data_IF_794862549783
#
_entry.id   IF_794862549783
#
_cell.length_a   1.000
_cell.length_b   1.000
_cell.length_c   1.000
_cell.angle_alpha   90.00
_cell.angle_beta   90.00
_cell.angle_gamma   90.00
#
_symmetry.space_group_name_H-M   'P 1'
#
loop_
_entity.id
_entity.type
_entity.pdbx_description
1 polymer ?
#
# COMPACT_ATOMS: atom_id res chain seq x y z
N UNK A 1 -25.26 -0.72 86.49
CA UNK A 1 -25.55 -1.73 85.43
C UNK A 1 -24.63 -1.03 84.33
N UNK A 2 -23.78 -1.73 84.00
CA UNK A 2 -22.52 -1.70 83.24
C UNK A 2 -22.55 -2.48 82.43
N UNK A 3 -22.64 -1.84 80.74
CA UNK A 3 -21.82 -2.22 79.74
C UNK A 3 -21.26 -3.55 78.87
N UNK A 4 -22.34 -4.35 78.73
CA UNK A 4 -22.27 -5.55 77.36
C UNK A 4 -22.69 -5.02 76.08
N UNK A 5 -21.66 -4.03 75.79
CA UNK A 5 -22.18 -3.43 74.23
C UNK A 5 -20.85 -3.35 73.37
N UNK A 6 -19.29 -3.91 73.57
CA UNK A 6 -18.38 -4.16 72.38
C UNK A 6 -18.41 -5.63 72.33
N UNK A 7 -18.72 -6.23 72.21
CA UNK A 7 -18.83 -8.17 72.20
C UNK A 7 -19.61 -8.40 70.65
N UNK A 8 -20.73 -7.92 70.23
CA UNK A 8 -21.38 -8.08 69.13
C UNK A 8 -20.94 -7.76 67.67
N UNK A 9 -19.66 -5.99 68.27
CA UNK A 9 -19.37 -5.44 67.23
C UNK A 9 -17.96 -6.12 66.27
N UNK A 10 -17.95 -7.27 67.91
CA UNK A 10 -15.93 -7.74 67.08
C UNK A 10 -16.61 -9.39 66.15
N UNK A 11 -17.77 -9.98 66.90
CA UNK A 11 -17.87 -10.82 65.91
C UNK A 11 -18.30 -10.41 64.27
N UNK A 12 -18.72 -9.43 63.80
CA UNK A 12 -19.40 -9.18 63.10
C UNK A 12 -18.11 -8.56 61.82
N UNK A 13 -17.36 -8.20 62.44
CA UNK A 13 -15.51 -7.65 61.94
C UNK A 13 -14.82 -8.93 61.33
N UNK A 14 -15.17 -10.24 61.85
CA UNK A 14 -14.66 -11.52 61.10
C UNK A 14 -15.14 -12.13 60.63
N UNK A 15 -15.79 -11.79 60.06
CA UNK A 15 -16.52 -12.24 59.27
C UNK A 15 -16.60 -11.66 57.40
N UNK A 16 -16.16 -10.51 57.85
CA UNK A 16 -15.55 -9.59 56.59
C UNK A 16 -14.19 -9.83 55.49
N UNK A 17 -13.01 -10.40 56.91
CA UNK A 17 -11.94 -11.33 55.89
C UNK A 17 -11.90 -12.70 55.48
N UNK A 18 -13.28 -13.29 55.27
CA UNK A 18 -13.60 -14.24 54.44
C UNK A 18 -14.10 -13.86 53.36
N UNK A 19 -14.30 -12.73 52.54
CA UNK A 19 -14.81 -11.88 51.17
C UNK A 19 -13.08 -12.77 50.66
N UNK A 20 -13.29 -13.54 50.25
CA UNK A 20 -11.87 -14.23 49.01
C UNK A 20 -12.63 -12.97 48.19
N UNK A 21 -11.80 -12.54 47.73
CA UNK A 21 -12.03 -12.11 46.11
C UNK A 21 -12.03 -13.25 45.39
N UNK A 22 -13.13 -13.61 44.91
CA UNK A 22 -13.26 -14.59 43.46
C UNK A 22 -12.35 -13.57 42.50
N UNK A 23 -11.42 -13.85 42.21
CA UNK A 23 -10.54 -13.41 41.61
C UNK A 23 -11.43 -14.35 40.04
N UNK A 24 -12.28 -14.04 39.59
CA UNK A 24 -12.46 -14.47 38.53
C UNK A 24 -11.40 -14.92 37.38
N UNK A 25 -10.79 -16.37 37.92
CA UNK A 25 -9.70 -17.22 36.84
C UNK A 25 -10.44 -16.44 35.33
N UNK A 26 -10.59 -15.64 34.96
CA UNK A 26 -10.78 -15.10 33.69
C UNK A 26 -9.41 -15.65 33.08
N UNK A 27 -9.37 -17.37 32.87
CA UNK A 27 -7.81 -18.02 31.85
C UNK A 27 -8.08 -17.05 31.23
N UNK A 28 -7.09 -16.00 31.42
CA UNK A 28 -6.68 -15.04 29.84
C UNK A 28 -6.37 -16.17 28.72
N UNK A 29 -7.48 -16.46 27.97
CA UNK A 29 -6.69 -16.76 26.53
C UNK A 29 -5.45 -16.67 26.59
N UNK A 30 -4.63 -18.09 27.03
CA UNK A 30 -2.99 -18.36 26.94
C UNK A 30 -3.00 -19.05 25.52
N UNK A 31 -3.31 -17.71 24.37
CA UNK A 31 -2.86 -18.18 23.07
C UNK A 31 -1.74 -17.23 23.15
N UNK A 32 -0.35 -17.62 22.92
CA UNK A 32 0.76 -16.82 22.74
C UNK A 32 0.74 -16.63 21.10
N UNK A 33 0.08 -15.64 20.67
CA UNK A 33 0.57 -15.07 19.27
C UNK A 33 1.68 -14.72 19.02
N UNK A 34 2.33 -15.40 18.04
CA UNK A 34 3.87 -15.76 17.27
C UNK A 34 3.93 -15.78 15.74
N UNK A 35 3.37 -14.66 15.00
CA UNK A 35 3.11 -14.64 13.69
C UNK A 35 4.30 -13.94 12.71
N UNK A 36 5.11 -14.44 12.26
CA UNK A 36 6.27 -14.40 11.06
C UNK A 36 6.03 -14.09 9.65
N UNK A 37 6.33 -13.16 9.39
CA UNK A 37 5.97 -12.55 7.81
C UNK A 37 7.48 -11.54 7.18
N UNK A 38 7.49 -11.93 6.24
CA UNK A 38 8.97 -11.41 5.44
C UNK A 38 9.03 -9.73 5.46
N UNK A 39 7.94 -9.26 5.13
CA UNK A 39 8.14 -7.36 4.87
C UNK A 39 6.53 -7.20 5.40
N UNK A 40 6.54 -6.02 5.53
CA UNK A 40 5.07 -5.45 5.53
C UNK A 40 4.71 -4.41 4.70
N UNK A 41 6.40 -3.91 3.68
CA UNK A 41 5.88 -3.10 2.42
C UNK A 41 6.37 -3.88 1.42
N UNK A 42 6.08 -2.91 0.20
CA UNK A 42 5.78 -3.55 -0.97
C UNK A 42 5.51 -2.33 -1.94
N UNK A 43 5.22 -2.78 -2.96
CA UNK A 43 4.93 -2.13 -4.39
C UNK A 43 4.06 -2.62 -4.68
N UNK A 44 2.75 -1.88 -5.61
CA UNK A 44 1.81 -2.97 -6.84
C UNK A 44 2.72 -2.15 -8.25
N UNK A 45 2.79 -2.56 -8.97
CA UNK A 45 3.05 -1.95 -10.47
C UNK A 45 1.99 -2.39 -11.16
N UNK A 46 2.06 -1.46 -12.16
CA UNK A 46 1.12 -0.95 -13.00
C UNK A 46 1.93 -1.16 -14.42
N UNK A 47 2.04 -1.69 -15.87
CA UNK A 47 2.48 -1.65 -17.00
C UNK A 47 1.46 -0.87 -18.29
N UNK A 48 1.54 -0.48 -18.82
CA UNK A 48 0.64 0.43 -19.79
C UNK A 48 2.32 0.75 -20.91
N UNK A 49 1.07 0.30 -22.05
CA UNK A 49 1.79 0.67 -23.65
C UNK A 49 0.99 1.20 -24.36
N UNK A 50 1.40 2.12 -24.92
CA UNK A 50 0.01 2.96 -25.63
C UNK A 50 -1.03 3.30 -25.28
N UNK A 51 -0.95 4.17 -24.00
CA UNK A 51 -2.07 4.23 -23.20
C UNK A 51 -3.33 3.50 -22.52
N UNK A 52 -2.70 1.66 -23.18
CA UNK A 52 -3.44 0.49 -21.97
C UNK A 52 -2.98 -0.19 -21.20
N UNK A 53 -3.89 -0.35 -20.13
CA UNK A 53 -2.69 -0.95 -19.15
C UNK A 53 -2.89 -2.66 -19.68
N UNK A 54 -1.44 -3.14 -19.56
CA UNK A 54 -0.90 -4.42 -20.27
C UNK A 54 -0.96 -5.65 -19.15
N UNK A 55 -0.43 -4.80 -17.70
CA UNK A 55 0.21 -6.37 -16.73
C UNK A 55 -0.74 -5.13 -15.32
N UNK A 56 -0.66 -5.92 -14.03
CA UNK A 56 -0.78 -5.26 -13.05
C UNK A 56 0.04 -6.57 -11.96
N UNK A 57 1.16 -6.25 -11.24
CA UNK A 57 2.09 -7.21 -10.64
C UNK A 57 1.32 -6.81 -8.88
N UNK A 58 0.43 -7.42 -8.09
CA UNK A 58 0.19 -7.48 -6.97
C UNK A 58 1.47 -7.36 -6.05
N UNK A 59 1.17 -7.08 -4.68
CA UNK A 59 1.91 -7.36 -3.63
C UNK A 59 1.20 -8.38 -2.78
N UNK A 60 2.16 -9.09 -2.03
CA UNK A 60 1.36 -10.59 -1.47
C UNK A 60 2.47 -10.31 0.19
N UNK A 61 1.50 -10.66 0.62
CA UNK A 61 2.06 -11.03 2.20
C UNK A 61 1.96 -12.30 2.80
N UNK A 62 2.85 -12.89 3.46
CA UNK A 62 2.51 -14.56 3.80
C UNK A 62 2.78 -13.96 5.33
N UNK A 63 1.80 -14.74 6.30
CA UNK A 63 1.37 -14.88 7.40
C UNK A 63 1.50 -16.21 8.27
N UNK A 64 2.55 -16.25 8.59
CA UNK A 64 2.90 -17.63 9.38
C UNK A 64 2.56 -17.91 10.72
N UNK A 65 1.80 -18.25 10.79
CA UNK A 65 1.08 -18.63 12.60
C UNK A 65 1.56 -19.85 12.98
N UNK A 66 2.48 -20.82 12.03
CA UNK A 66 3.54 -21.62 12.41
C UNK A 66 3.83 -21.50 14.39
N UNK A 67 4.35 -20.28 14.83
CA UNK A 67 5.17 -20.29 16.27
C UNK A 67 4.29 -19.86 17.08
N UNK A 68 2.75 -20.01 16.51
CA UNK A 68 1.55 -19.41 17.74
C UNK A 68 1.54 -20.76 18.46
N UNK A 69 1.13 -20.23 20.06
CA UNK A 69 0.64 -21.79 20.35
C UNK A 69 -0.42 -21.10 21.24
N UNK A 70 -1.15 -22.00 22.08
CA UNK A 70 -2.32 -22.04 22.99
C UNK A 70 -2.03 -23.00 24.00
N UNK A 71 -2.60 -23.12 25.11
CA UNK A 71 -3.02 -24.29 26.19
C UNK A 71 -4.04 -25.34 25.75
N UNK A 72 -4.82 -24.93 24.32
CA UNK A 72 -5.59 -25.64 23.72
C UNK A 72 -5.29 -25.69 22.22
N UNK A 73 -6.53 -26.51 21.55
CA UNK A 73 -6.10 -26.67 20.14
C UNK A 73 -6.32 -25.43 19.27
N UNK A 74 -5.83 -24.56 18.83
CA UNK A 74 -5.60 -24.06 17.74
C UNK A 74 -6.50 -24.59 16.64
N UNK A 75 -7.83 -24.49 16.29
CA UNK A 75 -8.48 -24.28 15.28
C UNK A 75 -8.73 -23.76 14.12
N UNK A 76 -8.38 -22.33 14.10
CA UNK A 76 -8.34 -20.90 13.57
C UNK A 76 -7.65 -20.33 13.66
N UNK A 77 -6.39 -19.83 12.31
CA UNK A 77 -5.89 -18.22 12.19
C UNK A 77 -6.46 -17.89 10.85
N UNK A 78 -6.57 -16.27 11.28
CA UNK A 78 -7.20 -15.70 10.51
C UNK A 78 -6.74 -13.88 9.90
N UNK A 79 -6.71 -13.38 9.29
CA UNK A 79 -6.54 -11.72 9.07
C UNK A 79 -7.95 -10.95 8.84
N UNK A 80 -8.32 -10.20 9.42
CA UNK A 80 -9.03 -9.25 8.78
C UNK A 80 -8.50 -7.80 8.60
N UNK A 81 -9.27 -7.42 7.48
CA UNK A 81 -8.57 -6.68 6.62
C UNK A 81 -9.46 -5.17 7.01
N UNK A 82 -10.42 -4.98 8.50
CA UNK A 82 -10.84 -3.52 9.11
C UNK A 82 -10.97 -2.86 8.10
N UNK A 83 -11.79 -3.37 6.35
CA UNK A 83 -11.98 -2.61 5.75
C UNK A 83 -14.00 -2.60 5.58
N UNK A 84 -14.54 -4.00 6.63
CA UNK A 84 -15.83 -4.49 6.67
C UNK A 84 -16.16 -5.39 5.90
N UNK A 85 -15.55 -5.73 5.15
CA UNK A 85 -14.98 -7.46 4.38
C UNK A 85 -14.55 -8.04 5.65
N UNK A 86 -15.60 -9.58 4.87
CA UNK A 86 -15.40 -10.57 6.02
C UNK A 86 -13.48 -11.51 6.05
N UNK A 87 -13.38 -11.92 7.36
CA UNK A 87 -11.75 -12.00 7.73
C UNK A 87 -11.77 -13.55 6.82
N UNK A 88 -10.49 -12.80 6.24
CA UNK A 88 -9.99 -14.66 5.79
C UNK A 88 -9.23 -15.37 7.22
N UNK A 89 -9.63 -16.82 6.75
CA UNK A 89 -10.09 -17.62 7.90
C UNK A 89 -9.05 -19.30 7.47
N UNK A 90 -8.15 -19.57 7.98
CA UNK A 90 -8.14 -20.82 7.34
C UNK A 90 -7.79 -22.42 8.48
N UNK A 91 -7.94 -23.19 8.64
CA UNK A 91 -8.07 -24.26 9.32
C UNK A 91 -6.30 -24.43 9.95
N UNK A 92 -6.69 -24.32 11.34
CA UNK A 92 -5.01 -24.03 12.01
C UNK A 92 -4.62 -25.79 11.84
N UNK A 93 -5.38 -27.13 11.79
CA UNK A 93 -5.27 -28.45 11.47
C UNK A 93 -4.13 -28.86 10.69
N UNK A 94 -4.52 -27.83 9.11
CA UNK A 94 -4.15 -28.09 7.68
C UNK A 94 -3.12 -27.03 7.56
N UNK A 95 -3.08 -25.85 8.07
CA UNK A 95 -2.06 -25.16 7.25
C UNK A 95 -2.23 -24.12 8.59
N UNK A 96 -0.79 -23.52 9.12
CA UNK A 96 -0.27 -22.17 9.37
C UNK A 96 -0.24 -20.79 8.53
N UNK A 97 0.02 -20.71 7.29
CA UNK A 97 -0.01 -19.78 6.51
C UNK A 97 -1.45 -19.15 5.87
N UNK A 98 -1.49 -17.41 6.90
CA UNK A 98 -2.44 -16.82 5.40
C UNK A 98 -1.80 -15.96 4.14
N UNK A 99 -2.52 -16.11 3.20
CA UNK A 99 -1.42 -15.02 2.32
C UNK A 99 -2.65 -13.66 2.08
N UNK A 100 -2.37 -12.77 1.66
CA UNK A 100 -2.73 -11.64 1.67
C UNK A 100 -2.13 -11.42 0.15
N UNK A 101 -3.11 -10.68 -0.97
CA UNK A 101 -2.76 -9.96 -2.09
C UNK A 101 -3.42 -8.54 -2.54
N UNK A 102 -2.70 -7.41 -2.37
CA UNK A 102 -2.71 -5.92 -2.07
C UNK A 102 -2.67 -5.52 -3.85
N UNK A 103 -3.49 -5.12 -4.82
CA UNK A 103 -3.55 -4.52 -6.06
C UNK A 103 -3.88 -2.69 -5.95
N UNK A 104 -3.96 -2.40 -4.94
CA UNK A 104 -3.92 -1.15 -4.63
C UNK A 104 -3.20 -0.59 -3.49
N UNK A 105 -2.74 0.69 -3.84
CA UNK A 105 -2.22 0.95 -3.15
C UNK A 105 -2.45 2.02 -1.71
N UNK A 106 -1.42 2.13 -0.95
CA UNK A 106 -1.98 2.68 0.37
C UNK A 106 -1.34 2.05 1.73
N UNK A 107 -2.01 2.55 2.82
CA UNK A 107 -1.68 2.08 4.53
C UNK A 107 -2.72 1.33 4.47
N UNK A 108 -2.51 0.06 4.64
CA UNK A 108 -3.69 -0.95 5.35
C UNK A 108 -3.68 -1.70 6.77
N UNK A 109 -4.16 -1.62 7.65
CA UNK A 109 -3.95 -1.92 9.10
C UNK A 109 -5.00 -3.12 8.98
N UNK A 110 -4.16 -4.40 9.66
CA UNK A 110 -4.98 -5.46 9.00
C UNK A 110 -4.78 -6.41 10.93
N UNK A 111 -5.65 -6.51 11.17
CA UNK A 111 -5.88 -7.89 12.41
C UNK A 111 -5.49 -9.14 12.21
N UNK A 112 -4.46 -9.51 12.80
CA UNK A 112 -4.21 -11.26 12.56
C UNK A 112 -4.88 -11.56 14.09
N UNK A 113 -5.18 -12.64 13.81
CA UNK A 113 -5.50 -13.77 14.69
C UNK A 113 -5.78 -14.98 15.05
N UNK A 114 -5.57 -15.85 16.02
CA UNK A 114 -6.20 -16.74 16.13
C UNK A 114 -7.33 -17.39 16.89
N UNK A 115 -8.05 -18.43 17.11
CA UNK A 115 -8.67 -19.06 17.89
C UNK A 115 -8.70 -20.41 18.02
N UNK A 116 -9.04 -20.65 19.96
CA UNK A 116 -8.54 -22.34 19.71
C UNK A 116 -10.03 -22.51 20.02
N UNK A 117 -10.31 -24.15 20.42
CA UNK A 117 -11.29 -24.89 20.05
C UNK A 117 -12.45 -24.54 21.63
N UNK A 118 -12.04 -23.74 22.64
CA UNK A 118 -12.80 -23.15 23.85
C UNK A 118 -13.69 -21.79 23.02
N UNK A 119 -12.76 -21.29 21.83
CA UNK A 119 -13.46 -20.09 21.41
C UNK A 119 -12.55 -19.15 21.95
N UNK A 120 -11.81 -19.27 22.43
CA UNK A 120 -10.69 -17.80 23.50
C UNK A 120 -10.52 -17.54 21.82
N UNK A 121 -10.03 -16.38 21.51
CA UNK A 121 -9.45 -15.69 20.40
C UNK A 121 -8.18 -14.52 20.80
N UNK A 122 -7.33 -14.68 20.62
CA UNK A 122 -5.91 -13.61 20.79
C UNK A 122 -6.06 -12.66 19.45
N UNK A 123 -5.41 -11.57 19.35
CA UNK A 123 -5.65 -10.58 18.08
C UNK A 123 -4.04 -9.88 18.05
N UNK A 124 -3.39 -9.93 16.96
CA UNK A 124 -2.26 -8.43 16.71
C UNK A 124 -2.91 -7.75 15.66
N UNK A 125 -2.32 -6.38 15.55
CA UNK A 125 -2.93 -5.35 14.71
C UNK A 125 -1.35 -5.05 13.89
N UNK A 126 -1.33 -5.15 12.76
CA UNK A 126 -0.15 -4.69 12.37
C UNK A 126 -0.68 -3.77 10.89
N UNK A 127 0.45 -3.25 10.23
CA UNK A 127 0.40 -1.94 9.00
C UNK A 127 0.98 -2.05 8.33
N UNK A 128 0.49 -2.42 6.76
CA UNK A 128 0.89 -2.76 6.00
C UNK A 128 0.77 -1.67 4.54
N UNK A 129 2.20 -0.94 4.33
CA UNK A 129 2.52 -0.13 3.09
C UNK A 129 2.64 -1.01 1.90
N UNK A 130 1.94 -0.05 1.18
CA UNK A 130 1.68 -0.70 -0.54
C UNK A 130 1.86 0.22 -0.91
N UNK A 131 3.09 0.55 -1.83
CA UNK A 131 3.60 1.65 -2.72
C UNK A 131 2.87 1.45 -3.96
N UNK A 132 2.68 2.77 -4.79
CA UNK A 132 2.73 2.21 -6.77
C UNK A 132 3.93 2.43 -6.78
N UNK A 133 3.72 1.88 -8.35
CA UNK A 133 5.11 2.54 -9.42
C UNK A 133 3.69 1.92 -10.37
N UNK A 134 3.99 2.81 -11.46
CA UNK A 134 3.17 2.99 -12.91
C UNK A 134 4.67 2.82 -13.80
N UNK A 135 4.43 1.96 -15.01
CA UNK A 135 6.07 2.16 -15.94
C UNK A 135 4.87 1.91 -16.91
N UNK A 136 5.29 2.71 -17.61
CA UNK A 136 3.89 3.33 -19.33
C UNK A 136 5.65 3.95 -20.05
N UNK A 137 4.73 3.25 -21.51
CA UNK A 137 5.30 3.49 -22.96
C UNK A 137 4.78 3.70 -24.03
N UNK A 138 4.96 4.42 -24.95
CA UNK A 138 4.55 4.78 -26.38
C UNK A 138 5.40 4.92 -27.15
N UNK A 139 5.53 3.76 -28.55
CA UNK A 139 6.61 4.32 -29.34
C UNK A 139 6.04 4.28 -30.52
N UNK A 140 7.26 5.55 -31.28
CA UNK A 140 6.44 5.60 -32.94
C UNK A 140 4.91 6.54 -32.59
N UNK A 141 5.17 7.73 -31.66
CA UNK A 141 4.04 8.77 -31.84
C UNK A 141 4.79 10.34 -31.74
N UNK A 142 3.59 10.77 -32.52
CA UNK A 142 3.74 12.27 -32.46
C UNK A 142 2.84 12.97 -31.85
N UNK A 143 2.65 12.65 -31.05
CA UNK A 143 1.34 13.00 -30.35
C UNK A 143 0.75 12.00 -29.29
N UNK A 144 1.69 12.12 -28.06
CA UNK A 144 1.40 11.15 -27.14
C UNK A 144 0.39 11.15 -26.11
N UNK A 145 0.03 10.00 -25.71
CA UNK A 145 -0.93 10.00 -25.08
C UNK A 145 -0.81 10.42 -23.50
N UNK A 146 -1.90 10.76 -22.78
CA UNK A 146 -1.66 11.64 -21.42
C UNK A 146 -1.26 10.11 -20.67
N UNK A 147 -0.70 10.49 -19.44
CA UNK A 147 -0.39 9.27 -18.41
C UNK A 147 -1.13 10.05 -17.28
N UNK A 148 -2.23 9.41 -16.49
CA UNK A 148 -3.16 9.33 -15.76
C UNK A 148 -2.63 8.71 -14.80
N UNK A 149 -2.58 9.56 -13.26
CA UNK A 149 -2.23 8.71 -12.28
C UNK A 149 -3.03 9.04 -11.27
N UNK A 150 -3.56 8.78 -10.28
CA UNK A 150 -4.37 8.64 -9.33
C UNK A 150 -3.48 8.16 -7.88
N UNK A 151 -2.84 9.53 -7.04
CA UNK A 151 -1.84 9.31 -6.08
C UNK A 151 -3.30 8.92 -4.54
N UNK A 152 -4.29 9.32 -4.59
CA UNK A 152 -5.58 8.97 -3.72
C UNK A 152 -5.39 7.72 -3.47
N UNK A 153 -5.49 6.69 -2.00
CA UNK A 153 -5.25 5.75 -1.74
C UNK A 153 -7.45 5.14 -1.90
N UNK A 154 -7.09 4.39 -2.68
CA UNK A 154 -8.97 4.02 -2.41
C UNK A 154 -9.50 3.06 -1.22
N UNK A 155 -8.56 2.76 -0.21
CA UNK A 155 -9.14 2.47 1.25
C UNK A 155 -9.18 3.51 2.39
N UNK A 156 -9.10 4.51 1.83
CA UNK A 156 -9.34 6.11 2.47
C UNK A 156 -8.38 6.16 3.71
N UNK A 157 -7.34 5.45 3.19
CA UNK A 157 -6.07 5.90 4.19
C UNK A 157 -5.74 7.17 4.36
N UNK A 158 -3.88 7.22 5.24
CA UNK A 158 -3.34 8.06 4.54
C UNK A 158 -2.39 8.73 3.74
N UNK A 159 -2.89 9.56 3.08
CA UNK A 159 -2.14 10.40 1.82
C UNK A 159 -0.87 9.42 1.89
N UNK A 160 -0.14 10.04 0.35
CA UNK A 160 1.36 9.22 0.04
C UNK A 160 2.02 10.62 0.61
N UNK A 161 3.18 10.63 0.91
CA UNK A 161 4.17 11.36 1.03
C UNK A 161 4.50 12.34 0.03
N UNK A 162 4.48 11.46 -1.45
CA UNK A 162 5.50 12.24 -2.74
C UNK A 162 4.71 11.08 -3.70
N UNK A 163 5.19 12.20 -4.55
CA UNK A 163 5.09 11.60 -6.20
C UNK A 163 6.53 11.07 -6.71
N UNK A 164 7.50 10.87 -7.18
CA UNK A 164 8.72 10.31 -8.16
C UNK A 164 8.50 10.67 -9.84
N UNK A 165 8.68 11.29 -10.43
CA UNK A 165 8.67 10.91 -11.73
C UNK A 165 10.03 10.89 -12.46
N UNK A 166 9.83 9.95 -12.94
CA UNK A 166 11.01 9.76 -14.37
C UNK A 166 10.55 9.99 -15.62
N UNK A 167 10.62 10.93 -16.63
CA UNK A 167 10.38 10.45 -17.74
C UNK A 167 11.13 10.89 -18.87
N UNK A 168 11.46 9.92 -19.81
CA UNK A 168 12.31 9.99 -20.94
C UNK A 168 11.44 10.41 -22.21
N UNK A 169 11.93 11.07 -23.43
CA UNK A 169 11.45 11.54 -24.47
C UNK A 169 12.29 11.28 -25.56
N UNK A 170 12.18 10.21 -26.21
CA UNK A 170 13.60 9.95 -27.41
C UNK A 170 13.12 10.31 -28.98
N UNK A 171 13.96 10.85 -29.84
CA UNK A 171 13.51 10.86 -30.89
C UNK A 171 14.80 9.93 -31.43
N UNK A 172 14.13 8.89 -31.93
CA UNK A 172 14.85 7.56 -32.82
C UNK A 172 15.53 8.57 -33.64
N UNK A 173 16.49 7.57 -34.71
CA UNK A 173 17.34 7.99 -35.30
C UNK A 173 16.67 7.99 -37.03
N UNK A 174 16.33 8.84 -37.75
CA UNK A 174 16.25 8.18 -38.85
C UNK A 174 17.15 8.05 -40.22
N UNK A 175 17.83 6.75 -40.38
CA UNK A 175 18.14 6.18 -40.85
C UNK A 175 18.27 7.50 -42.59
N UNK A 176 19.46 8.09 -42.87
CA UNK A 176 19.37 8.65 -44.07
C UNK A 176 18.90 8.21 -45.34
N UNK A 177 17.39 8.21 -45.98
CA UNK A 177 17.44 8.07 -47.03
C UNK A 177 16.98 9.18 -48.21
N UNK A 178 17.73 9.47 -49.34
CA UNK A 178 17.54 10.36 -49.90
C UNK A 178 16.06 11.32 -50.05
N UNK A 179 16.67 12.48 -48.89
CA UNK A 179 15.30 13.00 -48.70
C UNK A 179 15.92 14.19 -46.98
N UNK A 180 16.87 13.96 -46.52
CA UNK A 180 17.36 14.82 -45.33
C UNK A 180 16.91 13.58 -44.71
N UNK A 181 17.68 13.84 -43.33
CA UNK A 181 17.77 12.66 -41.93
C UNK A 181 16.52 13.68 -40.59
N UNK A 182 16.71 12.88 -39.93
CA UNK A 182 15.82 13.45 -38.72
C UNK A 182 16.10 14.94 -37.98
N UNK A 183 15.24 15.59 -37.91
CA UNK A 183 15.04 17.01 -37.22
C UNK A 183 14.63 16.82 -35.76
N UNK A 184 15.67 17.85 -34.99
CA UNK A 184 15.08 18.00 -33.61
C UNK A 184 13.95 18.09 -33.63
N UNK A 185 13.58 17.20 -31.94
CA UNK A 185 11.99 17.44 -31.94
C UNK A 185 12.25 18.63 -30.02
N UNK A 186 11.21 19.62 -30.50
CA UNK A 186 10.79 20.41 -29.10
C UNK A 186 9.54 19.77 -28.51
N UNK A 187 9.68 19.82 -27.18
CA UNK A 187 8.58 19.28 -26.47
C UNK A 187 8.27 20.37 -25.23
N UNK A 188 7.13 19.91 -24.09
CA UNK A 188 7.55 19.70 -22.77
C UNK A 188 6.70 19.31 -22.19
N UNK A 189 6.86 18.61 -21.18
CA UNK A 189 6.63 17.79 -19.94
C UNK A 189 5.96 18.49 -19.14
N UNK A 190 4.40 18.67 -18.89
CA UNK A 190 3.12 18.88 -17.89
C UNK A 190 2.41 18.06 -16.66
N UNK A 191 3.25 18.18 -15.61
CA UNK A 191 1.92 17.25 -14.53
C UNK A 191 1.04 18.30 -14.31
N UNK A 192 -0.12 18.00 -14.79
CA UNK A 192 -1.57 18.59 -14.60
C UNK A 192 -2.69 17.94 -13.87
N UNK A 193 -2.81 19.27 -12.93
CA UNK A 193 -4.58 18.17 -12.28
C UNK A 193 -5.73 18.23 -12.77
N UNK A 194 -6.58 17.22 -12.02
CA UNK A 194 -7.91 17.34 -12.65
C UNK A 194 -8.85 18.94 -13.24
N UNK A 195 -8.53 19.71 -12.59
CA UNK A 195 -9.02 21.20 -13.59
C UNK A 195 -8.16 21.87 -14.43
N UNK A 196 -7.30 21.02 -14.81
CA UNK A 196 -6.41 20.92 -15.81
C UNK A 196 -5.21 22.55 -15.75
N UNK A 197 -4.85 22.76 -14.26
CA UNK A 197 -4.11 23.60 -14.08
C UNK A 197 -2.40 22.87 -14.04
N UNK A 198 -1.65 23.26 -14.47
CA UNK A 198 -0.25 22.68 -14.83
C UNK A 198 0.20 23.28 -13.00
N UNK A 199 0.65 21.71 -12.62
CA UNK A 199 1.33 21.72 -11.58
C UNK A 199 2.74 22.25 -11.56
N UNK A 200 3.51 21.24 -12.84
CA UNK A 200 4.84 21.41 -12.95
C UNK A 200 5.01 21.33 -14.24
N UNK A 201 6.21 21.45 -14.92
CA UNK A 201 6.51 21.84 -16.05
C UNK A 201 7.72 21.76 -16.52
N UNK A 202 8.73 21.65 -17.86
CA UNK A 202 9.44 21.66 -18.46
C UNK A 202 9.68 21.51 -19.56
N UNK A 203 10.36 21.99 -20.26
CA UNK A 203 10.81 21.96 -21.82
C UNK A 203 11.80 21.14 -21.99
N UNK A 204 11.68 20.23 -23.17
CA UNK A 204 12.73 19.68 -23.84
C UNK A 204 12.91 19.78 -25.03
N UNK A 205 14.17 19.14 -25.57
CA UNK A 205 14.46 19.12 -27.06
C UNK A 205 15.08 18.05 -27.08
N UNK A 206 14.93 17.00 -28.06
CA UNK A 206 15.62 15.60 -28.52
C UNK A 206 16.28 15.88 -29.98
N UNK A 207 17.51 15.86 -30.40
CA UNK A 207 18.32 15.74 -31.88
C UNK A 207 17.94 13.98 -32.19
N UNK A 208 17.71 14.19 -33.67
CA UNK A 208 18.07 12.84 -34.40
C UNK A 208 19.31 11.86 -33.83
N UNK A 209 18.47 10.84 -33.33
CA UNK A 209 18.97 9.52 -32.56
C UNK A 209 19.12 10.20 -31.06
N UNK A 210 18.82 11.05 -30.47
CA UNK A 210 18.94 11.22 -28.88
C UNK A 210 17.49 11.80 -28.23
N UNK A 211 17.98 11.27 -26.84
CA UNK A 211 16.93 11.48 -25.88
C UNK A 211 17.14 12.56 -24.92
N UNK A 212 16.08 12.89 -23.93
CA UNK A 212 16.18 13.66 -22.45
C UNK A 212 14.78 13.45 -21.77
N UNK A 213 15.59 13.22 -20.74
CA UNK A 213 14.93 13.06 -19.44
C UNK A 213 14.56 14.04 -18.75
N UNK A 214 13.59 14.01 -17.96
CA UNK A 214 12.75 14.80 -16.88
C UNK A 214 12.67 14.00 -15.69
N UNK A 215 13.52 14.11 -14.36
CA UNK A 215 13.67 13.70 -13.14
C UNK A 215 12.52 14.75 -12.15
N UNK A 216 11.66 14.71 -11.63
CA UNK A 216 11.10 15.61 -10.75
C UNK A 216 10.57 14.47 -9.52
N UNK A 217 10.41 15.25 -8.41
CA UNK A 217 9.27 15.20 -7.53
C UNK A 217 8.22 16.14 -7.25
N UNK A 218 7.05 15.71 -6.94
CA UNK A 218 5.73 16.17 -6.66
C UNK A 218 4.85 16.09 -5.62
N UNK A 219 4.47 16.89 -5.04
CA UNK A 219 4.15 16.81 -3.57
C UNK A 219 2.82 17.09 -3.21
N UNK A 220 1.87 17.63 -4.72
CA UNK A 220 0.25 17.22 -4.29
C UNK A 220 -0.07 15.85 -4.90
N UNK A 221 -0.39 15.33 -3.31
CA UNK A 221 -0.79 13.80 -3.43
C UNK A 221 -2.09 13.63 -2.90
N UNK A 222 -3.12 14.71 -3.60
CA UNK A 222 -4.37 15.59 -3.81
C UNK A 222 -4.84 15.08 -5.05
N UNK A 223 -6.43 14.64 -5.56
CA UNK A 223 -6.89 14.38 -6.91
C UNK A 223 -6.02 13.73 -8.25
N UNK A 224 -6.61 13.19 -9.12
CA UNK A 224 -6.13 12.98 -10.07
C UNK A 224 -5.15 13.94 -10.62
N UNK A 225 -3.96 13.36 -11.95
CA UNK A 225 -3.45 13.80 -12.28
C UNK A 225 -3.05 13.36 -13.26
N UNK A 226 -2.72 14.20 -14.40
CA UNK A 226 -2.07 14.03 -15.96
C UNK A 226 -0.79 13.99 -15.86
N UNK A 227 0.21 13.52 -16.67
CA UNK A 227 1.57 13.39 -16.84
C UNK A 227 1.51 13.72 -18.49
N UNK A 228 1.70 14.80 -19.09
CA UNK A 228 1.76 15.15 -20.65
C UNK A 228 2.83 15.27 -21.12
N UNK A 229 3.02 14.90 -22.22
CA UNK A 229 4.18 15.14 -22.86
C UNK A 229 3.44 16.22 -24.40
N UNK A 230 4.10 17.00 -24.82
CA UNK A 230 3.50 18.28 -25.97
C UNK A 230 4.39 18.61 -26.85
N UNK A 231 4.61 17.93 -27.60
CA UNK A 231 5.40 18.42 -29.24
C UNK A 231 5.29 19.63 -29.26
N UNK A 232 5.96 20.67 -29.23
CA UNK A 232 6.33 22.03 -30.00
C UNK A 232 6.24 22.08 -31.26
N UNK A 233 7.86 21.90 -31.79
CA UNK A 233 8.64 21.86 -33.07
C UNK A 233 8.59 20.94 -33.37
N UNK A 234 9.34 20.20 -34.95
CA UNK A 234 9.54 19.30 -35.16
C UNK A 234 8.52 17.87 -35.45
N UNK A 235 8.41 17.22 -36.64
CA UNK A 235 7.82 16.48 -36.88
C UNK A 235 8.25 14.55 -36.62
N UNK A 236 9.17 14.68 -36.11
CA UNK A 236 9.79 13.15 -35.90
C UNK A 236 8.69 12.53 -35.16
N UNK A 237 8.96 11.21 -35.10
CA UNK A 237 7.95 10.29 -34.39
C UNK A 237 9.08 10.27 -32.98
N UNK A 238 8.20 10.64 -32.03
CA UNK A 238 8.97 9.96 -30.64
C UNK A 238 8.53 8.76 -29.70
N UNK A 239 9.40 8.14 -29.05
CA UNK A 239 9.20 7.12 -27.86
C UNK A 239 9.09 7.83 -26.44
N UNK A 240 8.24 7.92 -25.53
CA UNK A 240 7.86 7.83 -24.59
C UNK A 240 8.21 6.42 -23.88
N UNK A 241 8.80 7.27 -22.56
CA UNK A 241 9.07 6.25 -21.59
C UNK A 241 8.81 6.75 -20.45
N UNK A 242 7.55 6.40 -19.24
CA UNK A 242 7.70 7.13 -17.70
C UNK A 242 7.45 6.07 -17.17
N UNK A 243 8.28 6.53 -15.96
CA UNK A 243 7.91 5.69 -14.45
C UNK A 243 7.24 7.18 -13.46
N UNK A 244 6.49 6.79 -12.64
CA UNK A 244 5.49 7.17 -11.98
C UNK A 244 5.59 6.56 -10.38
N UNK A 245 6.16 6.51 -9.88
CA UNK A 245 5.97 6.33 -8.05
C UNK A 245 5.32 7.38 -7.40
N UNK A 246 4.16 6.38 -6.35
CA UNK A 246 3.31 7.33 -5.61
C UNK A 246 3.91 6.18 -4.09
N UNK A 247 4.67 7.03 -3.30
CA UNK A 247 5.95 6.44 -2.31
C UNK A 247 5.09 7.16 -0.71
N UNK A 248 4.69 6.41 0.03
CA UNK A 248 4.47 6.29 1.90
C UNK A 248 5.55 6.73 2.73
N UNK A 249 4.94 7.05 3.76
CA UNK A 249 5.78 7.33 4.93
C UNK A 249 6.60 5.79 5.00
N UNK A 250 7.61 5.78 5.21
CA UNK A 250 8.30 4.78 6.18
C UNK A 250 8.42 5.18 7.70
N UNK A 251 7.29 4.34 8.49
CA UNK A 251 7.53 4.36 9.93
C UNK A 251 8.95 4.01 10.53
#
# INVERSE_FOLDING_TARGET
>A
MGRNKPLLLVSLLLAASLAGCIESSTTDSMIELDVEYASLNGTVVETYVDGGRTSLESMDVDFDFSRTTSARELVTFGVDLMDGTSPIIIDASQQSIVSLSFEEHGIHNVTLFAIDDDGARQNQSVSIRVDLRIDWTETNTNNPTPLAFNPTPNNNGVHPIVIEVNSTVENPSLIDGIGGGGQTVQFSWNIVDELDDVCQSKSGQAEDGSEETWNTVHFNTYLLHELRITPEDGQDFLNVFQTVSVVYSSE
#
